data_IF_767386377750
#
_entry.id   IF_767386377750
#
_cell.length_a   1.000
_cell.length_b   1.000
_cell.length_c   1.000
_cell.angle_alpha   90.00
_cell.angle_beta   90.00
_cell.angle_gamma   90.00
#
_symmetry.space_group_name_H-M   'P 1'
#
loop_
_entity.id
_entity.type
_entity.pdbx_description
1 polymer ?
#
# COMPACT_ATOMS: atom_id res chain seq x y z
N UNK A 1 10.88 0.28 -11.27
CA UNK A 1 12.00 -0.63 -11.47
C UNK A 1 11.69 -1.60 -10.41
N UNK A 2 12.08 -2.89 -10.82
CA UNK A 2 11.65 -4.36 -9.62
C UNK A 2 13.06 -4.85 -9.97
N UNK A 3 14.53 -4.40 -10.62
CA UNK A 3 15.25 -5.22 -11.30
C UNK A 3 15.79 -6.49 -10.46
N UNK A 4 16.05 -7.69 -11.39
CA UNK A 4 16.34 -8.78 -11.49
C UNK A 4 16.76 -9.77 -10.16
N UNK A 5 17.23 -8.84 -9.15
CA UNK A 5 16.91 -9.61 -7.69
C UNK A 5 16.00 -9.68 -6.76
N UNK A 6 15.03 -9.70 -7.32
CA UNK A 6 13.52 -10.07 -6.58
C UNK A 6 13.25 -9.42 -5.19
N UNK A 7 14.42 -8.57 -4.60
CA UNK A 7 14.47 -8.05 -3.24
C UNK A 7 14.34 -6.51 -3.74
N UNK A 8 13.21 -5.73 -3.16
CA UNK A 8 12.54 -4.58 -3.05
C UNK A 8 13.33 -4.16 -1.31
N UNK A 9 14.16 -2.75 -2.13
CA UNK A 9 14.50 -1.91 -0.98
C UNK A 9 13.67 -1.36 -0.31
N UNK A 10 14.31 -1.31 1.68
CA UNK A 10 13.25 -1.04 2.14
C UNK A 10 12.80 0.40 1.98
N UNK A 11 13.85 1.16 2.00
CA UNK A 11 13.45 3.06 1.37
C UNK A 11 12.48 2.75 0.65
N UNK A 12 12.84 2.37 -0.39
CA UNK A 12 11.70 2.70 -1.78
C UNK A 12 10.69 2.27 -1.38
N UNK A 13 10.24 1.07 -0.84
CA UNK A 13 9.00 0.37 -0.13
C UNK A 13 8.65 1.58 0.59
N UNK A 14 9.26 2.17 1.69
CA UNK A 14 8.41 3.40 2.41
C UNK A 14 8.78 4.49 1.93
N UNK A 15 9.53 5.13 0.72
CA UNK A 15 8.56 6.16 0.08
C UNK A 15 7.74 6.22 -0.51
N UNK A 16 7.05 4.64 -1.37
CA UNK A 16 6.22 4.66 -2.29
C UNK A 16 5.20 4.22 -1.23
N UNK A 17 4.78 3.73 -0.35
CA UNK A 17 3.64 3.67 0.28
C UNK A 17 3.74 4.32 1.77
N UNK A 18 4.74 5.53 2.28
CA UNK A 18 4.76 6.00 2.89
C UNK A 18 3.10 6.71 3.55
N UNK A 19 2.50 7.35 2.61
CA UNK A 19 1.07 7.60 2.58
C UNK A 19 0.38 6.22 3.13
N UNK A 20 0.18 4.90 2.88
CA UNK A 20 -0.99 4.74 2.87
C UNK A 20 -0.55 3.82 4.49
N UNK A 21 1.41 3.66 4.71
CA UNK A 21 1.31 3.29 5.78
C UNK A 21 0.64 4.34 7.30
N UNK A 22 1.09 5.74 6.62
CA UNK A 22 0.32 6.47 7.45
C UNK A 22 -1.19 6.87 7.86
N UNK A 23 -1.92 6.39 6.09
CA UNK A 23 -3.22 5.82 7.08
C UNK A 23 -3.63 4.91 8.30
N UNK A 24 -3.04 3.78 7.82
CA UNK A 24 -3.50 2.54 8.23
C UNK A 24 -2.96 2.53 9.95
N UNK A 25 -1.84 3.54 10.27
CA UNK A 25 -1.62 3.32 11.71
C UNK A 25 -2.07 5.31 12.35
N UNK A 26 -2.73 6.28 11.47
CA UNK A 26 -3.06 6.99 11.99
C UNK A 26 -4.56 7.29 12.28
N UNK A 27 -5.33 8.29 11.75
CA UNK A 27 -6.82 8.56 11.87
C UNK A 27 -7.59 9.00 10.98
N UNK A 28 -7.09 8.34 9.60
CA UNK A 28 -7.41 8.34 8.24
C UNK A 28 -7.99 7.05 7.53
N UNK A 29 -9.51 7.33 7.61
CA UNK A 29 -10.80 6.62 7.10
C UNK A 29 -10.59 6.49 5.49
N UNK A 30 -9.62 6.93 4.71
CA UNK A 30 -9.26 6.55 3.25
C UNK A 30 -8.01 7.65 3.07
N UNK A 31 -7.29 6.73 1.78
CA UNK A 31 -6.23 7.71 0.96
C UNK A 31 -6.47 7.82 -0.38
N UNK A 32 -6.00 8.50 -1.22
CA UNK A 32 -5.79 9.21 -2.24
C UNK A 32 -4.60 8.38 -2.68
N UNK A 33 -4.34 7.63 -3.74
CA UNK A 33 -3.34 6.66 -3.96
C UNK A 33 -3.41 7.19 -6.11
N UNK A 34 -2.37 7.76 -6.38
CA UNK A 34 -1.93 7.94 -8.52
C UNK A 34 -0.83 6.29 -8.11
N UNK A 35 -1.39 5.67 -9.06
CA UNK A 35 -0.21 4.33 -9.75
C UNK A 35 0.17 4.27 -11.12
N UNK A 36 1.42 4.50 -11.24
CA UNK A 36 1.39 4.40 -12.45
C UNK A 36 1.39 2.82 -12.82
N UNK A 37 0.64 3.01 -14.35
CA UNK A 37 0.22 1.82 -15.07
C UNK A 37 0.99 1.79 -16.26
N UNK A 38 1.69 0.19 -16.53
CA UNK A 38 2.20 0.47 -18.16
C UNK A 38 1.24 -0.52 -18.64
N UNK A 39 0.62 -0.04 -19.67
CA UNK A 39 -0.49 -0.85 -20.59
C UNK A 39 0.20 -2.07 -21.41
N UNK A 40 -0.50 -2.80 -21.89
CA UNK A 40 0.72 -3.58 -22.95
C UNK A 40 0.66 -3.38 -24.00
N UNK A 41 0.12 -2.41 -24.56
CA UNK A 41 1.10 -1.78 -25.76
C UNK A 41 1.90 -0.79 -25.14
N UNK A 42 2.59 -0.44 -24.29
CA UNK A 42 3.60 0.07 -23.95
C UNK A 42 3.25 1.26 -23.63
N UNK A 43 1.51 2.10 -23.09
CA UNK A 43 1.47 3.08 -22.80
C UNK A 43 2.00 3.41 -21.43
N UNK A 44 1.97 4.05 -21.08
CA UNK A 44 2.28 4.80 -19.63
C UNK A 44 1.20 5.69 -19.44
N UNK A 45 0.06 5.15 -18.07
CA UNK A 45 -0.93 5.56 -17.75
C UNK A 45 -0.98 5.86 -16.19
N UNK A 46 -1.63 6.46 -15.70
CA UNK A 46 -1.58 7.27 -13.92
C UNK A 46 -3.43 6.54 -13.66
N UNK A 47 -3.53 5.88 -12.68
CA UNK A 47 -4.79 5.23 -12.37
C UNK A 47 -4.89 6.23 -10.54
N UNK A 48 -5.82 6.84 -10.48
CA UNK A 48 -6.22 7.27 -9.31
C UNK A 48 -7.33 6.89 -9.19
N UNK A 49 -6.82 5.79 -7.56
CA UNK A 49 -7.78 5.25 -6.96
C UNK A 49 -7.83 6.14 -5.22
N UNK A 50 -8.98 6.21 -4.81
CA UNK A 50 -9.35 6.11 -3.23
C UNK A 50 -9.57 5.28 -2.65
N UNK A 51 -8.59 4.45 -1.36
CA UNK A 51 -8.48 3.33 -1.00
C UNK A 51 -8.96 3.84 0.86
N UNK A 52 -10.46 2.83 1.19
CA UNK A 52 -10.83 2.59 2.34
C UNK A 52 -9.88 2.19 3.51
N UNK A 53 -9.79 2.54 4.48
CA UNK A 53 -8.99 2.12 5.79
C UNK A 53 -9.98 1.70 6.64
N UNK A 54 -9.61 0.25 7.12
CA UNK A 54 -10.80 -0.17 8.04
C UNK A 54 -9.76 -0.96 9.29
N UNK A 55 -10.40 -0.61 10.14
CA UNK A 55 -9.52 -1.26 12.00
C UNK A 55 -10.32 -2.21 11.82
N UNK A 56 -9.82 -3.18 11.81
CA UNK A 56 -10.28 -5.20 12.19
C UNK A 56 -10.10 -4.90 13.80
N UNK A 57 -11.31 -5.26 14.45
CA UNK A 57 -11.29 -5.59 15.57
C UNK A 57 -10.35 -6.81 16.39
N UNK A 58 -9.62 -6.41 16.76
CA UNK A 58 -8.80 -7.29 17.14
C UNK A 58 -9.67 -8.82 17.92
N UNK A 59 -9.61 -9.69 17.51
CA UNK A 59 -9.90 -10.92 18.21
C UNK A 59 -9.48 -11.16 19.18
N UNK A 60 -9.70 -11.19 20.53
CA UNK A 60 -9.50 -11.53 21.75
C UNK A 60 -8.73 -12.84 21.09
N UNK A 61 -7.18 -12.98 21.34
CA UNK A 61 -6.54 -14.52 20.84
C UNK A 61 -6.95 -15.05 22.65
N UNK A 62 -8.03 -15.65 22.62
CA UNK A 62 -8.60 -17.05 23.63
C UNK A 62 -7.33 -17.81 23.93
N UNK A 63 -5.97 -17.44 24.94
CA UNK A 63 -5.37 -18.14 25.66
C UNK A 63 -6.82 -19.08 26.76
N UNK A 64 -6.95 -20.48 25.82
CA UNK A 64 -7.06 -21.83 26.62
C UNK A 64 -5.77 -22.49 26.17
N UNK A 65 -5.20 -23.28 27.24
CA UNK A 65 -4.98 -23.52 28.73
C UNK A 65 -3.93 -24.53 28.46
#
# INVERSE_FOLDING_TARGET
>A
ELTRTRKIRRNFMEERYKDLIQAIYGDHDSVAINAAVTYRDGRKGTVATTIRVRTVEKEAVVRGG
#
